data_IF_559110304460
#
_entry.id   IF_559110304460
#
_cell.length_a   1.000
_cell.length_b   1.000
_cell.length_c   1.000
_cell.angle_alpha   90.00
_cell.angle_beta   90.00
_cell.angle_gamma   90.00
#
_symmetry.space_group_name_H-M   'P 1'
#
loop_
_entity.id
_entity.type
_entity.pdbx_description
1 polymer ?
#
# COMPACT_ATOMS: atom_id res chain seq x y z
N UNK A 1 -11.67 -2.05 26.25
CA UNK A 1 -10.42 -3.28 25.96
C UNK A 1 -10.30 -2.87 23.86
N UNK A 2 -10.85 -3.21 23.10
CA UNK A 2 -11.25 -2.90 21.55
C UNK A 2 -9.93 -1.62 21.02
N UNK A 3 -10.14 -0.60 22.03
CA UNK A 3 -9.30 0.68 21.43
C UNK A 3 -7.56 0.22 21.55
N UNK A 4 -7.00 -0.53 22.40
CA UNK A 4 -5.54 -0.37 22.73
C UNK A 4 -5.09 -1.64 21.89
N UNK A 5 -5.78 -2.62 21.43
CA UNK A 5 -5.78 -3.90 20.88
C UNK A 5 -5.34 -3.21 19.40
N UNK A 6 -6.26 -2.24 18.87
CA UNK A 6 -6.05 -1.25 17.66
C UNK A 6 -4.83 -0.68 17.37
N UNK A 7 -4.66 0.04 18.69
CA UNK A 7 -3.13 1.02 18.64
C UNK A 7 -2.03 0.15 18.74
N UNK A 8 -1.81 -1.09 19.42
CA UNK A 8 -0.71 -1.70 19.42
C UNK A 8 -0.22 -2.55 17.95
N UNK A 9 -1.31 -2.84 17.56
CA UNK A 9 -1.57 -3.36 16.25
C UNK A 9 -0.71 -2.44 14.94
N UNK A 10 -1.67 -0.88 15.31
CA UNK A 10 -0.80 -0.07 14.31
C UNK A 10 1.06 0.27 14.65
N UNK A 11 1.37 0.30 15.56
CA UNK A 11 2.44 0.23 16.32
C UNK A 11 3.70 -0.28 15.52
N UNK A 12 3.08 -1.94 15.98
CA UNK A 12 3.90 -2.88 15.15
C UNK A 12 4.18 -2.99 13.63
N UNK A 13 2.86 -2.56 13.29
CA UNK A 13 3.09 -2.21 11.35
C UNK A 13 4.02 -1.06 11.36
N UNK A 14 3.98 -0.11 12.06
CA UNK A 14 5.15 1.09 11.83
C UNK A 14 6.57 0.70 12.53
N UNK A 15 6.75 -0.23 13.31
CA UNK A 15 7.80 -1.03 13.98
C UNK A 15 8.74 -1.48 12.72
N UNK A 16 7.37 -2.81 11.89
CA UNK A 16 8.04 -3.58 11.33
C UNK A 16 8.70 -2.74 9.77
N UNK A 17 7.82 -1.72 9.08
CA UNK A 17 8.36 -0.74 8.68
C UNK A 17 8.90 0.01 8.38
N UNK A 18 9.55 0.35 9.61
CA UNK A 18 10.84 1.18 10.25
C UNK A 18 11.83 0.37 10.24
N UNK A 19 11.62 -0.70 10.82
CA UNK A 19 12.88 -2.19 10.67
C UNK A 19 13.46 -2.52 9.50
N UNK A 20 12.47 -2.55 8.56
CA UNK A 20 12.89 -2.49 6.89
C UNK A 20 13.19 -1.31 6.70
N UNK A 21 13.17 -0.11 6.82
CA UNK A 21 13.36 0.70 5.82
C UNK A 21 15.21 0.80 6.87
N UNK A 22 15.43 1.11 8.06
CA UNK A 22 16.93 0.69 8.54
C UNK A 22 17.54 -0.26 8.34
N UNK A 23 17.19 -1.68 8.00
CA UNK A 23 17.71 -3.23 7.20
C UNK A 23 18.20 -2.58 6.10
N UNK A 24 17.33 -2.34 5.06
CA UNK A 24 17.68 -1.79 3.42
C UNK A 24 18.54 -0.95 3.66
N UNK A 25 18.78 0.34 4.35
CA UNK A 25 20.07 1.14 4.36
C UNK A 25 21.01 0.19 4.95
N UNK A 26 21.25 -0.31 5.50
CA UNK A 26 22.56 -1.53 5.92
C UNK A 26 23.10 -2.01 5.10
N UNK A 27 21.68 -2.29 4.38
CA UNK A 27 22.57 -3.42 2.93
C UNK A 27 22.75 -2.49 2.55
N UNK A 28 22.21 -1.37 1.74
CA UNK A 28 22.17 -0.77 0.28
C UNK A 28 24.18 -0.92 0.22
N UNK A 29 24.66 -0.66 1.51
CA UNK A 29 26.27 -0.06 1.09
C UNK A 29 26.93 -1.20 0.91
N UNK A 30 26.42 -2.43 0.88
CA UNK A 30 26.76 -3.60 -0.11
C UNK A 30 26.30 -4.18 -1.42
N UNK A 31 25.60 -3.40 -1.79
CA UNK A 31 24.73 -3.60 -3.29
C UNK A 31 25.74 -3.00 -4.31
N UNK A 32 26.14 -3.39 -4.83
CA UNK A 32 26.76 -3.28 -6.39
C UNK A 32 25.96 -1.78 -6.93
N UNK A 33 24.53 -2.36 -7.43
CA UNK A 33 23.72 -2.25 -7.94
C UNK A 33 22.52 -1.55 -7.16
N UNK A 34 22.51 -0.68 -6.41
CA UNK A 34 21.50 0.26 -5.72
C UNK A 34 20.44 1.20 -6.72
N UNK A 35 20.64 1.11 -7.95
CA UNK A 35 19.62 1.58 -9.36
C UNK A 35 18.83 0.70 -9.46
N UNK A 36 19.08 -0.50 -10.02
CA UNK A 36 18.22 -1.31 -9.87
C UNK A 36 17.47 -1.76 -9.21
N UNK A 37 17.37 -1.48 -7.98
CA UNK A 37 16.59 -1.57 -6.75
C UNK A 37 15.44 -0.74 -7.06
N UNK A 38 15.96 0.80 -6.93
CA UNK A 38 15.52 1.95 -7.53
C UNK A 38 14.16 1.85 -8.86
N UNK A 39 14.48 0.82 -9.68
CA UNK A 39 13.74 0.76 -10.72
C UNK A 39 12.68 -0.55 -10.41
N UNK A 40 12.65 -1.44 -9.75
CA UNK A 40 12.18 -2.15 -8.88
C UNK A 40 11.30 -1.86 -8.16
N UNK A 41 11.37 -0.84 -7.48
CA UNK A 41 10.85 -0.69 -6.68
C UNK A 41 9.39 0.31 -7.01
N UNK A 42 10.01 1.13 -8.13
CA UNK A 42 8.95 2.14 -9.09
C UNK A 42 8.40 1.16 -9.79
N UNK A 43 8.68 -0.15 -10.32
CA UNK A 43 7.60 -0.98 -11.18
C UNK A 43 7.10 -1.72 -10.29
N UNK A 44 6.94 -1.94 -9.49
CA UNK A 44 6.21 -3.47 -8.61
C UNK A 44 4.98 -1.77 -8.00
N UNK A 45 5.57 -0.71 -7.78
CA UNK A 45 4.41 0.16 -6.83
C UNK A 45 3.62 0.82 -7.89
N UNK A 46 3.79 1.16 -9.56
CA UNK A 46 3.02 1.47 -10.52
C UNK A 46 1.94 0.59 -10.66
N UNK A 47 2.49 -0.66 -11.21
CA UNK A 47 2.16 -1.98 -11.09
C UNK A 47 0.86 -2.10 -10.42
N UNK A 48 0.82 -2.12 -8.88
CA UNK A 48 0.11 -2.12 -8.36
C UNK A 48 -1.08 -0.98 -7.51
N UNK A 49 -0.36 0.17 -8.22
CA UNK A 49 -1.11 1.53 -8.29
C UNK A 49 -2.66 1.17 -9.21
N UNK A 50 -1.92 0.71 -10.31
CA UNK A 50 -2.76 0.20 -11.60
C UNK A 50 -4.10 -0.51 -11.19
N UNK A 51 -3.05 -1.91 -10.53
CA UNK A 51 -3.78 -2.78 -10.64
C UNK A 51 -4.85 -2.63 -9.51
N UNK A 52 -5.05 -1.85 -8.74
CA UNK A 52 -5.90 -1.42 -7.39
C UNK A 52 -7.04 -0.45 -8.57
N UNK A 53 -6.49 0.78 -9.11
CA UNK A 53 -7.60 1.34 -10.02
C UNK A 53 -8.11 0.89 -10.27
N UNK A 54 -7.61 -0.37 -11.53
CA UNK A 54 -8.66 -1.53 -12.49
C UNK A 54 -9.14 -1.98 -11.89
N UNK A 55 -9.07 -2.83 -10.40
CA UNK A 55 -9.43 -3.35 -9.70
C UNK A 55 -11.04 -2.53 -9.24
N UNK A 56 -10.79 -1.59 -8.48
CA UNK A 56 -11.86 -0.67 -8.42
C UNK A 56 -12.77 -0.35 -9.35
N UNK A 57 -12.47 0.05 -10.56
CA UNK A 57 -13.23 0.26 -11.56
C UNK A 57 -14.20 -1.04 -12.10
N UNK A 58 -13.45 -2.24 -12.49
CA UNK A 58 -13.95 -3.46 -12.50
C UNK A 58 -15.17 -3.63 -11.55
N UNK A 59 -14.97 -3.73 -10.22
CA UNK A 59 -16.10 -3.51 -9.30
C UNK A 59 -17.35 -2.55 -9.57
N UNK A 60 -17.19 -1.62 -9.57
CA UNK A 60 -18.03 -0.56 -10.18
C UNK A 60 -18.95 -0.74 -11.49
N UNK A 61 -18.35 -1.27 -12.81
CA UNK A 61 -18.61 -1.98 -13.82
C UNK A 61 -19.42 -2.98 -13.91
N UNK A 62 -18.79 -4.03 -13.16
CA UNK A 62 -19.34 -5.16 -13.27
C UNK A 62 -20.44 -5.39 -12.29
N UNK A 63 -20.18 -4.92 -11.07
CA UNK A 63 -21.63 -5.26 -10.08
C UNK A 63 -22.81 -4.77 -10.58
N UNK A 64 -23.57 -5.74 -9.79
CA UNK A 64 -24.89 -5.65 -10.25
C UNK A 64 -25.77 -4.13 -9.72
N UNK A 65 -26.20 -3.83 -10.14
CA UNK A 65 -26.77 -2.58 -9.35
C UNK A 65 -27.61 -2.67 -8.15
N UNK A 66 -28.23 -3.63 -7.55
CA UNK A 66 -28.60 -4.22 -6.41
C UNK A 66 -27.14 -4.27 -5.33
N UNK A 67 -26.31 -5.00 -6.24
CA UNK A 67 -24.98 -5.28 -4.84
C UNK A 67 -24.44 -3.67 -4.48
N UNK A 68 -24.56 -2.82 -5.65
CA UNK A 68 -23.56 -1.80 -5.47
C UNK A 68 -24.11 -0.76 -4.58
N UNK A 69 -25.88 -1.06 -4.85
CA UNK A 69 -26.67 -0.32 -3.52
C UNK A 69 -26.94 -0.66 -1.95
N UNK A 70 -27.07 -2.24 -2.02
CA UNK A 70 -26.77 -2.22 -0.57
C UNK A 70 -25.17 -2.32 -0.25
N UNK A 71 -24.23 -1.91 -0.70
CA UNK A 71 -23.05 -1.79 -0.77
C UNK A 71 -22.95 0.01 -0.15
N UNK A 72 -23.44 0.64 -0.46
CA UNK A 72 -23.79 2.16 -0.73
C UNK A 72 -24.87 2.10 0.99
N UNK A 73 -25.76 1.78 0.94
CA UNK A 73 -26.72 2.13 2.18
C UNK A 73 -25.75 1.86 3.36
N UNK A 74 -25.16 0.16 3.56
CA UNK A 74 -24.54 -0.02 4.51
C UNK A 74 -23.14 0.76 4.50
N UNK A 75 -23.11 1.92 3.78
CA UNK A 75 -21.49 2.66 3.75
C UNK A 75 -20.62 2.16 3.59
N UNK A 76 -20.15 0.87 3.40
CA UNK A 76 -19.13 0.09 2.78
C UNK A 76 -18.27 0.56 1.45
N UNK A 77 -19.25 0.94 0.55
CA UNK A 77 -18.42 1.40 -0.50
C UNK A 77 -18.14 2.72 -0.34
N UNK A 78 -18.39 3.66 0.19
CA UNK A 78 -17.04 4.81 0.51
C UNK A 78 -16.00 4.60 1.33
N UNK A 79 -16.36 3.56 1.94
CA UNK A 79 -15.06 3.12 2.79
C UNK A 79 -13.90 2.18 1.90
N UNK A 80 -14.27 1.57 0.89
CA UNK A 80 -13.76 1.27 0.35
C UNK A 80 -13.12 1.72 -0.98
N UNK A 81 -13.86 2.89 -1.49
CA UNK A 81 -13.33 3.46 -2.42
C UNK A 81 -12.60 4.44 -1.80
N UNK A 82 -12.21 5.16 -0.80
CA UNK A 82 -11.56 6.02 -0.18
C UNK A 82 -10.38 4.94 0.14
N UNK A 83 -10.46 3.78 0.64
CA UNK A 83 -9.16 3.06 1.34
C UNK A 83 -8.23 2.78 0.09
N UNK A 84 -9.04 1.97 -0.83
CA UNK A 84 -8.20 1.95 -2.63
C UNK A 84 -7.49 3.26 -3.07
N UNK A 85 -8.10 4.55 -2.80
CA UNK A 85 -7.86 5.49 -3.03
C UNK A 85 -5.95 6.11 -2.09
N UNK A 86 -6.88 5.74 -1.10
CA UNK A 86 -5.89 6.12 0.22
C UNK A 86 -4.29 4.28 -0.13
N UNK A 87 -5.05 3.97 -0.76
CA UNK A 87 -3.44 2.95 -0.78
C UNK A 87 -2.72 3.01 -1.91
N UNK A 88 -3.38 3.61 -3.30
CA UNK A 88 -3.04 3.99 -4.48
C UNK A 88 -2.10 5.58 -4.05
N UNK A 89 -2.36 5.81 -3.20
CA UNK A 89 -1.50 7.31 -2.59
C UNK A 89 -0.45 6.44 -2.38
N UNK A 90 -0.58 6.03 -0.89
CA UNK A 90 0.71 5.43 -0.65
C UNK A 90 1.84 4.33 -1.93
N UNK A 91 1.34 3.86 -2.70
CA UNK A 91 1.82 3.34 -3.22
C UNK A 91 2.52 4.35 -4.39
N UNK A 92 2.26 5.40 -4.97
CA UNK A 92 2.50 6.70 -5.71
C UNK A 92 3.97 7.31 -4.83
N UNK A 93 3.54 7.21 -3.59
CA UNK A 93 5.03 8.05 -2.56
C UNK A 93 5.87 6.74 -2.55
N UNK A 94 6.02 5.62 -2.82
CA UNK A 94 7.11 4.99 -3.16
C UNK A 94 7.40 5.18 -4.17
N UNK A 95 6.66 5.24 -5.36
CA UNK A 95 7.30 5.91 -6.76
C UNK A 95 7.88 6.79 -6.96
N UNK A 96 7.41 8.35 -6.23
CA UNK A 96 8.24 8.96 -6.25
C UNK A 96 10.13 9.06 -5.23
N UNK A 97 9.72 8.06 -4.67
CA UNK A 97 11.38 8.11 -3.84
C UNK A 97 11.68 7.29 -4.68
N UNK A 98 11.06 5.98 -5.25
CA UNK A 98 12.00 5.48 -6.23
C UNK A 98 12.40 6.57 -7.13
N UNK A 99 12.03 7.11 -7.71
CA UNK A 99 12.20 8.17 -8.88
C UNK A 99 13.61 9.02 -8.29
N UNK A 100 13.10 10.11 -7.60
CA UNK A 100 13.91 10.77 -6.34
C UNK A 100 15.66 9.61 -6.03
N UNK A 101 15.49 8.68 -6.37
CA UNK A 101 16.73 7.57 -5.43
C UNK A 101 17.44 7.15 -7.16
N UNK A 102 16.73 7.65 -8.45
CA UNK A 102 17.95 7.74 -9.84
C UNK A 102 18.49 8.99 -9.95
N UNK A 103 17.64 10.31 -9.07
CA UNK A 103 18.15 11.66 -9.31
C UNK A 103 18.94 11.92 -8.78
N UNK A 104 19.76 11.14 -7.32
CA UNK A 104 20.69 11.39 -6.20
C UNK A 104 21.71 10.33 -6.60
N UNK A 105 22.45 10.42 -5.47
CA UNK A 105 23.79 9.06 -5.31
C UNK A 105 24.56 9.11 -4.39
N UNK A 106 24.89 8.24 -3.93
CA UNK A 106 26.15 8.47 -2.90
C UNK A 106 25.03 7.71 -2.04
N UNK A 107 25.52 8.52 -0.67
CA UNK A 107 24.94 8.06 0.97
C UNK A 107 23.21 9.04 0.59
N UNK A 108 22.91 9.58 -0.55
CA UNK A 108 21.63 10.45 -0.55
C UNK A 108 20.97 9.42 -1.09
N UNK A 109 21.34 8.61 -1.94
CA UNK A 109 20.14 7.95 -2.57
C UNK A 109 19.90 6.50 -2.16
N UNK A 110 20.84 6.50 -1.00
CA UNK A 110 20.70 5.33 0.10
C UNK A 110 19.55 5.50 1.13
N UNK A 111 19.51 6.91 1.78
CA UNK A 111 18.94 6.93 2.93
C UNK A 111 17.28 7.26 2.00
N UNK A 112 17.35 8.03 0.83
CA UNK A 112 15.72 8.03 -0.32
C UNK A 112 15.54 6.24 -0.45
N UNK A 113 16.18 5.74 -0.70
CA UNK A 113 15.41 4.57 -1.08
C UNK A 113 15.51 3.74 -0.18
N UNK A 114 15.93 3.88 1.15
CA UNK A 114 15.76 3.31 2.43
C UNK A 114 14.01 3.69 3.12
N UNK A 115 14.32 4.83 2.74
CA UNK A 115 13.08 5.77 2.92
C UNK A 115 11.52 5.09 2.20
N UNK A 116 11.96 4.70 0.78
CA UNK A 116 11.01 3.82 0.09
C UNK A 116 10.46 2.77 0.30
N UNK A 117 11.35 1.98 1.00
CA UNK A 117 11.45 0.70 1.41
C UNK A 117 10.56 0.62 2.53
N UNK A 118 10.70 1.81 3.43
CA UNK A 118 10.01 1.78 4.55
C UNK A 118 8.53 1.94 4.06
N UNK A 119 8.11 2.96 3.23
CA UNK A 119 7.52 3.28 2.72
C UNK A 119 6.23 2.13 1.65
N UNK A 120 6.80 0.93 1.28
CA UNK A 120 6.57 0.37 0.17
C UNK A 120 5.88 -0.93 1.59
N UNK A 121 6.70 -1.09 2.75
CA UNK A 121 6.34 -1.96 3.36
C UNK A 121 5.19 -1.87 4.03
N UNK A 122 4.72 -0.24 4.09
CA UNK A 122 3.64 0.03 4.91
C UNK A 122 2.58 0.06 4.25
N UNK A 123 3.01 0.69 2.51
CA UNK A 123 1.57 0.75 1.92
C UNK A 123 1.04 -1.09 1.54
N UNK A 124 2.47 -1.76 1.70
CA UNK A 124 1.70 -3.09 1.60
C UNK A 124 0.61 -3.44 2.76
N UNK A 125 0.80 -3.55 3.68
CA UNK A 125 0.02 -3.48 5.34
C UNK A 125 -1.21 -3.18 4.76
N UNK A 126 -0.99 -1.95 4.64
CA UNK A 126 -2.50 -0.96 4.09
C UNK A 126 -3.15 -1.67 3.24
N UNK A 127 -2.44 -1.94 1.75
CA UNK A 127 -3.16 -2.80 0.73
C UNK A 127 -3.66 -4.18 1.62
N UNK A 128 -3.19 -4.98 2.26
CA UNK A 128 -3.18 -6.58 2.58
C UNK A 128 -4.55 -6.14 3.61
N UNK A 129 -4.55 -4.86 4.73
CA UNK A 129 -5.60 -4.50 5.67
C UNK A 129 -6.83 -4.38 4.43
N UNK A 130 -6.64 -3.58 3.72
CA UNK A 130 -7.96 -3.26 2.72
C UNK A 130 -8.64 -4.23 2.14
N UNK A 131 -7.74 -5.49 1.56
CA UNK A 131 -8.30 -7.07 0.80
C UNK A 131 -9.03 -7.49 1.92
N UNK A 132 -8.26 -7.56 3.44
CA UNK A 132 -9.30 -8.73 3.97
C UNK A 132 -10.93 -7.77 4.59
N UNK A 133 -10.76 -6.95 4.80
CA UNK A 133 -11.70 -5.49 5.25
C UNK A 133 -12.85 -5.75 3.96
N UNK A 134 -12.19 -5.85 2.73
CA UNK A 134 -13.41 -5.87 1.63
C UNK A 134 -14.04 -7.33 1.72
N UNK A 135 -13.08 -8.30 1.55
CA UNK A 135 -13.64 -9.75 1.73
C UNK A 135 -14.40 -10.09 2.61
N UNK A 136 -14.42 -9.55 4.04
CA UNK A 136 -15.34 -9.69 5.09
C UNK A 136 -16.57 -9.17 4.96
N UNK A 137 -17.09 -8.02 4.42
CA UNK A 137 -18.02 -6.98 3.98
C UNK A 137 -18.57 -7.91 2.42
N UNK A 138 -17.97 -8.64 1.51
CA UNK A 138 -18.18 -9.26 0.78
C UNK A 138 -19.12 -10.68 1.42
N UNK A 139 -18.05 -11.53 1.72
CA UNK A 139 -19.47 -12.46 2.20
C UNK A 139 -20.11 -12.19 3.55
N UNK A 140 -19.98 -11.00 4.24
CA UNK A 140 -21.47 -10.42 5.10
C UNK A 140 -22.75 -10.34 4.39
N UNK A 141 -22.43 -9.17 2.93
CA UNK A 141 -23.35 -8.74 2.42
C UNK A 141 -24.13 -10.06 1.23
N UNK A 142 -23.00 -11.23 1.04
CA UNK A 142 -23.77 -12.00 0.35
C UNK A 142 -24.56 -13.16 0.47
N UNK A 143 -24.63 -12.77 2.32
CA UNK A 143 -25.62 -13.76 3.07
C UNK A 143 -26.79 -13.35 3.39
N UNK A 144 -26.84 -11.89 2.57
CA UNK A 144 -28.58 -10.89 2.99
C UNK A 144 -29.28 -10.96 1.40
#
# INVERSE_FOLDING_TARGET
MKLLGNRATELTKWLLSFLAGTLAFYSFDTFDDIRLTATTLVALSGTLTGFILTALSMLVGIADRPFILKLRQTRHYSVLVKGAFTSAALWLVVVVFGLLGHLTTDKTQQIILSIAVLSMVHALWFFVALGIKFRRVLVRVARI
#
